data_IF_556684357003
#
_entry.id   IF_556684357003
#
_cell.length_a   1.000
_cell.length_b   1.000
_cell.length_c   1.000
_cell.angle_alpha   90.00
_cell.angle_beta   90.00
_cell.angle_gamma   90.00
#
_symmetry.space_group_name_H-M   'P 1'
#
loop_
_entity.id
_entity.type
_entity.pdbx_description
1 polymer ?
#
# COMPACT_ATOMS: atom_id res chain seq x y z
N UNK A 1 35.98 -86.80 30.32
CA UNK A 1 34.75 -86.93 30.22
C UNK A 1 33.85 -86.03 29.83
N UNK A 2 33.25 -85.85 29.05
CA UNK A 2 32.54 -84.58 28.64
C UNK A 2 32.99 -83.17 28.74
N UNK A 3 33.21 -82.36 27.55
CA UNK A 3 32.28 -82.15 26.26
C UNK A 3 31.59 -80.69 26.95
N UNK A 4 31.32 -79.57 26.61
CA UNK A 4 30.37 -78.79 25.59
C UNK A 4 30.05 -77.56 26.03
N UNK A 5 30.40 -76.28 25.45
CA UNK A 5 29.58 -75.30 24.54
C UNK A 5 29.66 -74.11 25.41
N UNK A 6 30.55 -73.03 25.29
CA UNK A 6 30.19 -71.42 25.70
C UNK A 6 29.60 -70.82 24.45
N UNK A 7 27.86 -71.08 24.17
CA UNK A 7 27.56 -70.34 23.49
C UNK A 7 26.83 -69.36 24.00
N UNK A 8 26.91 -67.20 23.92
CA UNK A 8 26.55 -66.48 24.09
C UNK A 8 24.76 -66.30 23.48
N UNK A 9 24.00 -66.24 24.62
CA UNK A 9 22.99 -65.64 23.96
C UNK A 9 22.41 -64.39 24.91
N UNK A 10 22.23 -63.10 24.68
CA UNK A 10 21.82 -62.13 25.09
C UNK A 10 20.29 -62.00 24.69
N UNK A 11 19.51 -61.82 25.64
CA UNK A 11 17.80 -61.61 25.98
C UNK A 11 17.60 -60.69 25.61
N UNK A 12 17.42 -60.39 24.77
CA UNK A 12 16.49 -58.71 24.51
C UNK A 12 15.27 -58.73 24.94
N UNK A 13 14.81 -58.51 25.93
CA UNK A 13 13.22 -58.38 26.38
C UNK A 13 12.65 -57.75 25.16
N UNK A 14 11.89 -57.58 24.27
CA UNK A 14 11.22 -56.76 23.04
C UNK A 14 9.74 -56.13 24.50
N UNK A 15 9.54 -54.82 24.30
CA UNK A 15 8.50 -53.64 24.71
C UNK A 15 7.53 -54.46 23.22
N UNK A 16 6.40 -54.78 23.85
CA UNK A 16 5.13 -54.76 22.54
C UNK A 16 4.55 -53.09 22.88
N UNK A 17 5.00 -52.81 21.29
CA UNK A 17 4.16 -51.28 21.32
C UNK A 17 2.82 -51.47 21.02
N UNK A 18 1.56 -51.46 21.41
CA UNK A 18 0.28 -52.01 20.98
C UNK A 18 0.10 -50.78 19.45
N UNK A 19 -0.34 -51.59 18.52
CA UNK A 19 -0.57 -51.00 17.06
C UNK A 19 -1.88 -50.04 17.46
N UNK A 20 -2.24 -48.91 17.47
CA UNK A 20 -3.16 -48.31 16.90
C UNK A 20 -3.05 -48.53 15.67
N UNK A 21 -4.39 -48.19 15.13
CA UNK A 21 -4.81 -48.31 13.47
C UNK A 21 -4.08 -47.46 12.52
N UNK A 22 -2.99 -47.80 12.16
CA UNK A 22 -2.71 -46.67 11.07
C UNK A 22 -3.79 -46.38 10.01
N UNK A 23 -3.94 -45.75 9.98
CA UNK A 23 -4.78 -45.08 8.84
C UNK A 23 -4.00 -44.41 7.90
N UNK A 24 -3.40 -45.02 7.20
CA UNK A 24 -2.65 -44.70 5.73
C UNK A 24 -3.37 -44.21 4.48
N UNK A 25 -3.64 -42.82 4.44
CA UNK A 25 -4.37 -42.24 3.56
C UNK A 25 -2.90 -42.05 2.18
N UNK A 26 -3.46 -43.23 1.23
CA UNK A 26 -2.99 -43.44 0.10
C UNK A 26 -3.60 -41.80 -0.45
N UNK A 27 -1.99 -41.35 -1.11
CA UNK A 27 -2.31 -39.88 -1.60
C UNK A 27 -1.98 -40.57 -3.05
N UNK A 28 -2.52 -40.72 -3.89
CA UNK A 28 -2.38 -40.93 -5.42
C UNK A 28 -1.16 -39.84 -6.12
N UNK A 29 -0.66 -40.75 -6.85
CA UNK A 29 0.67 -39.84 -7.69
C UNK A 29 0.16 -38.94 -8.51
N UNK A 30 -1.03 -38.93 -7.89
CA UNK A 30 -1.59 -37.58 -9.42
C UNK A 30 -1.81 -35.82 -8.67
N UNK A 31 -0.93 -35.34 -9.04
CA UNK A 31 -0.78 -33.68 -8.33
C UNK A 31 -1.94 -33.53 -7.94
N UNK A 32 -2.43 -32.70 -6.47
CA UNK A 32 -3.42 -32.30 -5.89
C UNK A 32 -4.39 -31.17 -7.21
N UNK A 33 -5.48 -31.72 -7.52
CA UNK A 33 -5.75 -30.79 -8.27
C UNK A 33 -7.08 -29.84 -7.62
N UNK A 34 -6.10 -28.51 -7.22
CA UNK A 34 -7.38 -27.59 -6.12
C UNK A 34 -8.14 -26.87 -6.75
N UNK A 35 -9.33 -27.56 -6.92
CA UNK A 35 -10.54 -26.51 -6.91
C UNK A 35 -11.13 -25.35 -6.23
N UNK A 36 -10.79 -24.26 -6.99
CA UNK A 36 -11.15 -23.07 -6.41
C UNK A 36 -12.30 -22.62 -6.73
N UNK A 37 -12.88 -22.29 -6.01
CA UNK A 37 -14.42 -21.80 -5.98
C UNK A 37 -14.80 -20.03 -5.32
N UNK A 38 -15.04 -19.67 -6.23
CA UNK A 38 -15.69 -18.67 -5.58
C UNK A 38 -17.13 -18.42 -6.09
N UNK A 39 -18.10 -17.78 -4.94
CA UNK A 39 -19.06 -17.49 -5.20
C UNK A 39 -19.65 -18.97 -5.58
N UNK A 40 -19.62 -20.30 -5.61
CA UNK A 40 -19.88 -21.52 -5.51
C UNK A 40 -19.83 -21.85 -7.46
N UNK A 41 -19.02 -20.72 -7.88
CA UNK A 41 -18.73 -21.05 -9.23
C UNK A 41 -17.10 -21.23 -9.49
N UNK A 42 -16.55 -22.55 -10.18
CA UNK A 42 -15.66 -23.22 -10.46
C UNK A 42 -14.78 -22.09 -11.19
N UNK A 43 -13.71 -21.51 -10.16
CA UNK A 43 -12.98 -20.57 -11.28
C UNK A 43 -11.64 -20.87 -11.87
N UNK A 44 -11.91 -21.06 -13.48
CA UNK A 44 -11.03 -21.41 -14.35
C UNK A 44 -9.69 -21.14 -13.54
N UNK A 45 -8.72 -22.20 -13.98
CA UNK A 45 -7.35 -21.93 -13.72
C UNK A 45 -6.69 -20.91 -15.12
N UNK A 46 -6.28 -19.61 -15.04
CA UNK A 46 -5.45 -18.90 -15.80
C UNK A 46 -3.97 -19.56 -16.19
N UNK A 47 -4.35 -19.97 -17.76
CA UNK A 47 -3.32 -20.54 -18.21
C UNK A 47 -2.22 -19.63 -18.35
N UNK A 48 -1.13 -19.77 -17.78
CA UNK A 48 -0.08 -19.09 -18.04
C UNK A 48 0.74 -19.35 -18.81
N UNK A 49 1.85 -18.51 -19.73
CA UNK A 49 2.51 -19.24 -20.20
C UNK A 49 4.23 -18.64 -19.58
N UNK A 50 4.45 -19.90 -18.97
CA UNK A 50 5.79 -20.21 -18.41
C UNK A 50 7.03 -19.56 -18.69
N UNK A 51 7.09 -19.45 -20.03
CA UNK A 51 8.70 -18.51 -20.20
C UNK A 51 8.09 -17.13 -19.91
N UNK A 52 7.03 -16.81 -20.40
CA UNK A 52 6.83 -15.43 -20.45
C UNK A 52 6.47 -14.83 -18.98
N UNK A 53 6.07 -15.53 -17.91
CA UNK A 53 6.08 -15.02 -16.26
C UNK A 53 7.45 -15.83 -15.70
N UNK A 54 8.43 -16.07 -16.06
CA UNK A 54 9.55 -16.66 -15.87
C UNK A 54 10.35 -15.38 -15.85
N UNK A 55 9.88 -15.28 -17.09
CA UNK A 55 10.51 -13.75 -18.06
C UNK A 55 10.65 -12.71 -17.11
N UNK A 56 8.99 -12.43 -16.92
CA UNK A 56 8.87 -11.35 -16.30
C UNK A 56 9.28 -11.33 -15.12
N UNK A 57 9.39 -12.83 -13.88
CA UNK A 57 9.79 -12.71 -12.79
C UNK A 57 11.73 -12.63 -12.81
N UNK A 58 11.62 -13.02 -14.24
CA UNK A 58 13.58 -13.01 -13.65
C UNK A 58 14.01 -11.81 -14.54
N UNK A 59 13.62 -10.82 -14.69
CA UNK A 59 13.29 -9.44 -15.29
C UNK A 59 13.44 -8.57 -14.21
N UNK A 60 13.82 -9.00 -12.92
CA UNK A 60 14.35 -8.56 -11.61
C UNK A 60 13.64 -7.16 -10.75
N UNK A 61 12.57 -6.60 -12.05
CA UNK A 61 11.52 -6.04 -11.53
C UNK A 61 10.21 -6.33 -10.96
N UNK A 62 10.55 -7.31 -9.91
CA UNK A 62 9.30 -6.76 -8.81
C UNK A 62 10.18 -5.33 -8.71
N UNK A 63 9.63 -4.50 -9.13
CA UNK A 63 9.42 -2.99 -9.01
C UNK A 63 8.39 -3.68 -7.48
N UNK A 64 8.56 -2.93 -6.30
CA UNK A 64 7.83 -3.13 -5.46
C UNK A 64 6.70 -2.52 -5.79
N UNK A 65 5.60 -3.20 -5.88
CA UNK A 65 4.23 -2.54 -6.12
C UNK A 65 4.28 -1.65 -5.22
N UNK A 66 4.26 -0.46 -6.06
CA UNK A 66 4.75 1.07 -5.54
C UNK A 66 2.84 1.41 -4.70
N UNK A 67 3.00 0.80 -3.62
CA UNK A 67 1.59 0.89 -2.67
C UNK A 67 2.08 2.67 -2.59
N UNK A 68 1.13 3.03 -3.85
CA UNK A 68 0.76 4.80 -3.66
C UNK A 68 -0.05 5.02 -2.94
N UNK A 69 -0.70 3.85 -1.87
CA UNK A 69 -1.62 4.15 -0.95
C UNK A 69 -0.91 4.98 0.49
N UNK A 70 -1.25 6.21 0.90
CA UNK A 70 -0.92 6.93 1.85
C UNK A 70 -1.89 6.52 3.23
N UNK A 71 -1.49 6.78 4.40
CA UNK A 71 -1.76 6.86 5.99
C UNK A 71 -3.00 7.99 5.65
N UNK A 72 -4.63 8.02 5.59
CA UNK A 72 -5.10 9.09 5.61
C UNK A 72 -5.75 9.33 7.12
N UNK A 73 -6.16 8.66 7.63
CA UNK A 73 -6.13 8.16 9.29
C UNK A 73 -5.44 7.40 10.20
N UNK A 74 -5.21 7.33 11.36
CA UNK A 74 -4.43 6.43 12.06
C UNK A 74 -5.59 6.40 13.36
N UNK A 75 -5.54 5.50 14.00
CA UNK A 75 -6.66 5.36 15.59
C UNK A 75 -5.57 6.12 16.28
N UNK A 76 -4.42 6.34 16.60
CA UNK A 76 -3.52 6.82 17.57
C UNK A 76 -2.60 8.07 16.88
N UNK A 77 -2.69 9.70 17.06
CA UNK A 77 -2.56 10.50 16.68
C UNK A 77 -0.93 10.71 16.09
N UNK A 78 -0.45 10.96 15.34
CA UNK A 78 0.88 11.24 15.11
C UNK A 78 1.68 11.63 16.03
N UNK A 79 2.61 11.37 16.64
CA UNK A 79 3.99 11.66 17.95
C UNK A 79 2.92 11.07 18.76
N UNK A 80 2.67 10.50 19.41
CA UNK A 80 2.08 9.83 20.35
C UNK A 80 2.54 8.53 21.06
N UNK A 81 3.60 8.55 21.65
CA UNK A 81 4.06 7.29 22.91
C UNK A 81 2.99 6.32 23.29
N UNK A 82 3.02 5.17 23.33
CA UNK A 82 2.56 3.96 23.26
C UNK A 82 3.52 2.83 23.46
N UNK A 83 2.79 2.29 24.17
CA UNK A 83 3.47 0.80 24.50
C UNK A 83 3.59 0.08 23.81
N UNK A 84 4.87 -0.65 23.70
CA UNK A 84 4.74 -2.05 22.74
C UNK A 84 3.91 -3.39 22.39
N UNK A 85 3.38 -3.74 21.49
CA UNK A 85 2.87 -4.23 21.21
C UNK A 85 0.88 -3.69 21.36
N UNK A 86 0.80 -2.28 21.24
CA UNK A 86 -0.73 -1.53 21.06
C UNK A 86 -0.87 -1.55 19.52
N UNK A 87 -1.91 -2.19 19.06
CA UNK A 87 -2.58 -2.34 17.65
C UNK A 87 -2.73 -0.47 17.64
N UNK A 88 -2.43 -0.61 16.47
CA UNK A 88 -2.67 0.69 15.28
C UNK A 88 -3.40 0.26 14.01
N UNK A 89 -4.55 1.06 13.90
CA UNK A 89 -5.35 0.94 12.52
C UNK A 89 -5.28 2.45 11.42
N UNK A 90 -4.53 1.79 10.73
CA UNK A 90 -4.16 2.83 9.66
C UNK A 90 -5.18 2.35 8.58
N UNK A 91 -6.05 3.45 8.16
CA UNK A 91 -6.50 3.87 6.70
C UNK A 91 -5.57 4.00 5.71
N UNK A 92 -5.55 3.48 4.62
CA UNK A 92 -4.79 3.64 3.17
C UNK A 92 -5.55 3.85 2.20
N UNK A 93 -5.38 5.11 1.31
CA UNK A 93 -5.80 5.12 0.03
C UNK A 93 -5.13 6.07 -1.01
N UNK A 94 -5.29 5.26 -2.07
CA UNK A 94 -4.34 5.85 -3.26
C UNK A 94 -5.00 7.42 -3.58
N UNK A 95 -3.81 8.42 -3.76
CA UNK A 95 -3.72 10.02 -4.26
C UNK A 95 -4.87 9.90 -5.34
N UNK A 96 -4.65 9.09 -6.15
CA UNK A 96 -5.78 8.75 -7.46
C UNK A 96 -7.13 8.34 -7.19
N UNK A 97 -7.39 7.91 -6.17
CA UNK A 97 -8.91 7.89 -6.16
C UNK A 97 -9.52 8.42 -5.30
N UNK A 98 -8.57 9.82 -4.80
CA UNK A 98 -9.35 10.88 -3.39
C UNK A 98 -9.75 11.97 -4.27
N UNK A 99 -11.04 11.88 -4.52
CA UNK A 99 -11.76 13.75 -4.65
C UNK A 99 -10.75 14.62 -3.63
N UNK A 100 -10.89 16.01 -4.78
CA UNK A 100 -10.59 17.02 -3.48
C UNK A 100 -11.82 17.69 -2.65
N UNK A 101 -12.94 17.30 -3.18
CA UNK A 101 -13.61 17.88 -1.81
C UNK A 101 -13.99 16.73 -0.82
N UNK A 102 -13.21 16.07 -0.60
CA UNK A 102 -12.89 15.05 0.98
C UNK A 102 -11.74 15.93 1.67
N UNK A 103 -11.43 17.15 0.84
CA UNK A 103 -10.74 17.99 1.91
C UNK A 103 -10.94 19.01 2.46
N UNK A 104 -10.44 19.64 3.61
CA UNK A 104 -10.75 20.88 4.14
C UNK A 104 -10.98 21.81 3.54
N UNK A 105 -11.90 22.42 2.65
CA UNK A 105 -12.01 23.70 2.39
C UNK A 105 -10.90 24.45 1.27
N UNK A 106 -10.87 22.73 0.55
CA UNK A 106 -10.22 23.25 -1.05
C UNK A 106 -10.65 23.99 -2.17
N UNK A 107 -9.54 24.37 -2.83
CA UNK A 107 -9.78 25.56 -3.57
C UNK A 107 -11.00 25.31 -4.97
N UNK A 108 -12.50 25.95 -4.96
CA UNK A 108 -13.33 25.57 -5.80
C UNK A 108 -13.33 25.12 -7.40
N UNK A 109 -12.50 26.27 -7.71
CA UNK A 109 -11.92 25.81 -9.26
C UNK A 109 -11.28 24.27 -9.26
N UNK A 110 -10.84 24.30 -8.44
CA UNK A 110 -10.41 22.64 -8.42
C UNK A 110 -11.11 21.58 -8.60
N UNK A 111 -11.91 21.78 -7.90
CA UNK A 111 -12.80 20.76 -7.18
C UNK A 111 -14.09 20.80 -8.52
N UNK A 112 -14.76 21.91 -9.09
CA UNK A 112 -15.15 21.95 -10.11
C UNK A 112 -14.63 21.32 -11.35
N UNK A 113 -13.63 21.48 -11.69
CA UNK A 113 -12.61 20.87 -12.89
C UNK A 113 -12.49 19.36 -12.67
N UNK A 114 -13.19 18.33 -11.60
CA UNK A 114 -12.67 17.29 -11.40
C UNK A 114 -11.36 16.75 -11.10
N UNK A 115 -10.11 17.81 -10.18
CA UNK A 115 -8.95 17.40 -10.03
C UNK A 115 -8.91 16.33 -8.90
N UNK A 116 -7.80 15.42 -8.37
CA UNK A 116 -8.00 14.90 -7.91
C UNK A 116 -6.59 15.11 -7.05
N UNK A 117 -6.18 14.55 -5.81
CA UNK A 117 -5.33 14.45 -4.96
C UNK A 117 -3.81 14.45 -5.98
N UNK A 118 -3.74 12.87 -6.63
CA UNK A 118 -2.86 12.90 -7.75
C UNK A 118 -2.39 13.95 -8.31
N UNK A 119 -3.82 14.35 -9.31
CA UNK A 119 -3.41 15.45 -10.26
C UNK A 119 -2.54 16.37 -9.83
N UNK A 120 -2.81 16.86 -8.73
CA UNK A 120 -2.35 18.12 -7.85
C UNK A 120 -1.13 17.50 -7.81
N UNK A 121 -0.90 16.43 -6.99
CA UNK A 121 1.25 15.92 -6.77
C UNK A 121 1.62 16.03 -8.00
N UNK A 122 1.31 15.42 -9.39
CA UNK A 122 1.79 15.62 -10.71
C UNK A 122 1.86 16.85 -10.99
N UNK A 123 0.73 17.65 -10.87
CA UNK A 123 0.32 19.11 -12.20
C UNK A 123 0.76 20.06 -11.10
N UNK A 124 1.10 20.12 -10.16
CA UNK A 124 1.25 21.53 -9.31
C UNK A 124 2.71 20.74 -8.80
N UNK A 125 2.90 20.29 -8.05
CA UNK A 125 3.70 19.71 -7.14
C UNK A 125 4.70 18.69 -8.01
N UNK A 126 4.62 18.59 -9.28
CA UNK A 126 5.77 18.26 -9.78
C UNK A 126 6.83 18.97 -10.17
N UNK A 127 6.77 20.73 -9.91
CA UNK A 127 7.34 21.42 -9.76
C UNK A 127 8.19 21.77 -8.61
N UNK A 128 9.65 21.70 -7.99
CA UNK A 128 9.99 21.60 -7.37
C UNK A 128 10.33 22.57 -6.33
N UNK A 129 10.23 23.79 -7.27
CA UNK A 129 10.26 25.18 -6.14
C UNK A 129 8.81 25.20 -5.79
N UNK A 130 7.64 25.04 -6.51
CA UNK A 130 6.28 24.97 -5.58
C UNK A 130 6.19 24.00 -4.35
N UNK A 131 6.84 22.61 -4.55
CA UNK A 131 6.92 21.77 -3.90
C UNK A 131 7.61 21.95 -2.53
N UNK A 132 8.66 22.47 -2.95
CA UNK A 132 9.46 22.86 -1.35
C UNK A 132 8.64 24.18 -0.68
N UNK A 133 8.22 25.16 -1.41
CA UNK A 133 7.88 26.22 -0.95
C UNK A 133 6.67 25.63 -0.32
N UNK A 134 5.42 25.33 -0.38
CA UNK A 134 4.69 24.59 0.11
C UNK A 134 5.09 23.39 1.02
N UNK A 135 5.74 22.95 1.38
CA UNK A 135 6.76 22.08 2.37
C UNK A 135 6.79 22.89 3.34
N UNK A 136 7.77 24.03 3.46
CA UNK A 136 8.20 24.73 4.08
C UNK A 136 7.57 25.51 4.82
N UNK A 137 6.35 26.45 4.49
CA UNK A 137 5.93 27.30 5.00
C UNK A 137 4.55 26.78 5.74
N UNK A 138 4.21 27.24 6.93
CA UNK A 138 2.97 26.52 7.81
C UNK A 138 1.38 27.46 7.24
N UNK A 139 1.95 28.47 6.61
CA UNK A 139 0.70 29.60 6.29
C UNK A 139 0.74 30.18 4.95
N UNK A 140 -0.05 30.61 4.14
CA UNK A 140 0.47 31.21 3.10
C UNK A 140 0.75 32.36 3.15
N UNK A 141 0.88 33.16 3.95
CA UNK A 141 1.36 34.88 4.15
C UNK A 141 2.94 34.35 4.72
N UNK A 142 3.49 33.29 5.18
CA UNK A 142 4.99 32.76 5.18
C UNK A 142 5.57 31.96 3.99
N UNK A 143 5.22 32.22 2.36
CA UNK A 143 5.45 31.97 1.35
C UNK A 143 6.29 33.47 1.05
N UNK A 144 7.10 33.18 -0.10
CA UNK A 144 7.82 34.70 -0.48
C UNK A 144 6.98 35.05 -1.51
N UNK A 145 7.08 36.68 -1.67
CA UNK A 145 6.78 37.16 -3.11
C UNK A 145 6.43 36.46 -4.26
N UNK A 146 7.49 35.95 -4.53
CA UNK A 146 7.82 35.09 -5.61
C UNK A 146 7.51 33.66 -5.69
N UNK A 147 7.25 33.03 -4.77
CA UNK A 147 6.42 31.83 -4.53
C UNK A 147 4.89 32.04 -4.45
N UNK A 148 4.55 33.02 -3.68
CA UNK A 148 3.03 33.37 -4.13
C UNK A 148 2.55 33.54 -5.49
N UNK A 149 3.38 34.56 -6.37
CA UNK A 149 3.00 34.86 -7.95
C UNK A 149 3.70 33.43 -8.55
N UNK A 150 4.32 32.20 -8.26
CA UNK A 150 4.65 31.47 -9.35
C UNK A 150 3.20 30.01 -8.70
N UNK A 151 3.27 30.15 -7.81
CA UNK A 151 1.73 29.26 -7.77
C UNK A 151 0.70 30.00 -8.22
N UNK A 152 0.19 31.56 -8.49
CA UNK A 152 -1.03 31.96 -9.13
C UNK A 152 -0.41 31.29 -10.02
N UNK A 153 0.64 31.90 -11.21
CA UNK A 153 0.87 31.13 -12.39
C UNK A 153 0.42 29.89 -12.89
N UNK A 154 1.00 29.27 -11.72
CA UNK A 154 0.86 27.91 -11.91
C UNK A 154 -0.88 27.57 -12.24
N UNK A 155 -1.67 28.06 -11.15
CA UNK A 155 -3.18 28.19 -11.55
C UNK A 155 -3.60 28.47 -12.70
N UNK A 156 -3.44 29.73 -13.23
CA UNK A 156 -3.68 30.51 -14.77
C UNK A 156 -3.26 29.99 -15.90
N UNK A 157 -2.15 29.21 -15.73
CA UNK A 157 -1.79 28.58 -17.00
C UNK A 157 -2.53 27.03 -17.16
N UNK A 158 -3.30 26.53 -15.68
CA UNK A 158 -4.48 26.07 -16.43
C UNK A 158 -5.64 26.25 -16.02
N UNK A 159 -6.33 27.73 -16.45
CA UNK A 159 -7.32 28.30 -16.53
C UNK A 159 -8.02 27.96 -15.72
N UNK A 160 -7.33 28.19 -13.89
CA UNK A 160 -7.76 28.32 -12.57
C UNK A 160 -7.72 29.59 -12.07
N UNK A 161 -9.02 30.57 -11.91
CA UNK A 161 -8.62 31.61 -11.24
C UNK A 161 -8.93 31.40 -9.72
N UNK A 162 -7.31 32.03 -9.35
CA UNK A 162 -7.25 32.35 -7.78
C UNK A 162 -7.86 33.97 -7.53
N UNK A 163 -8.95 33.91 -7.04
CA UNK A 163 -9.97 35.25 -6.85
C UNK A 163 -9.85 35.48 -5.36
N UNK A 164 -8.72 36.51 -4.46
CA UNK A 164 -8.46 36.89 -3.10
C UNK A 164 -10.11 37.37 -3.02
N UNK A 165 -10.92 37.98 -3.17
CA UNK A 165 -12.64 38.83 -3.26
C UNK A 165 -13.18 37.28 -2.50
N UNK A 166 -12.96 35.68 -2.97
CA UNK A 166 -13.85 34.97 -2.57
C UNK A 166 -13.14 33.38 -2.03
N UNK A 167 -13.12 33.60 -0.84
CA UNK A 167 -12.77 32.53 0.60
C UNK A 167 -13.26 31.43 -0.05
N UNK A 168 -13.28 30.71 -1.25
CA UNK A 168 -13.60 29.23 -1.87
C UNK A 168 -12.61 29.21 -3.01
N UNK A 169 -12.12 30.36 -3.17
CA UNK A 169 -11.17 30.66 -4.89
C UNK A 169 -9.84 31.27 -4.58
N UNK A 170 -9.53 31.65 -3.19
CA UNK A 170 -8.47 32.41 -2.91
C UNK A 170 -7.31 32.14 -2.61
N UNK A 171 -6.18 32.70 -2.42
CA UNK A 171 -4.88 32.03 -2.32
C UNK A 171 -4.82 31.02 -1.36
N UNK A 172 -5.37 31.56 0.04
CA UNK A 172 -5.64 30.24 1.12
C UNK A 172 -5.91 29.01 0.63
N UNK A 173 -7.06 29.29 -0.28
CA UNK A 173 -7.79 27.85 -0.37
C UNK A 173 -6.84 26.96 -1.69
N UNK A 174 -6.35 28.00 -2.11
CA UNK A 174 -5.13 26.77 -2.71
C UNK A 174 -4.64 26.47 -2.26
N UNK A 175 -3.72 27.29 -1.36
CA UNK A 175 -2.26 26.99 -0.13
C UNK A 175 -2.49 25.76 0.12
N UNK A 176 -3.77 25.63 1.00
CA UNK A 176 -4.49 24.42 1.55
C UNK A 176 -4.48 23.48 1.17
N UNK A 177 -5.22 23.78 -0.40
CA UNK A 177 -5.28 22.33 -1.13
C UNK A 177 -3.57 21.71 -1.73
N UNK A 178 -3.08 22.58 -2.25
CA UNK A 178 -1.83 21.92 -2.26
C UNK A 178 -1.02 21.40 -1.06
N UNK A 179 -0.86 21.86 0.36
CA UNK A 179 -0.24 21.57 1.11
C UNK A 179 -0.81 20.29 1.19
N UNK A 180 -1.87 19.89 1.32
CA UNK A 180 -2.73 18.44 1.96
C UNK A 180 -2.50 17.51 0.19
N UNK A 181 -2.33 18.27 -0.60
CA UNK A 181 -2.15 17.01 -1.52
C UNK A 181 -0.30 16.99 -1.48
N UNK A 182 0.53 17.55 -0.91
CA UNK A 182 1.97 17.31 -0.90
C UNK A 182 2.09 16.24 -0.21
N UNK A 183 1.24 15.87 1.15
CA UNK A 183 1.26 14.98 1.90
C UNK A 183 1.02 13.56 1.57
N UNK A 184 0.89 13.46 0.17
CA UNK A 184 0.97 12.23 -0.62
C UNK A 184 2.12 11.82 -1.00
N UNK A 185 3.26 12.51 -1.96
CA UNK A 185 3.95 12.71 -2.94
C UNK A 185 5.06 12.07 -1.82
#
# INVERSE_FOLDING_TARGET
MSDRLSGISATTSTTRFVSGAIKVIDVSEKPAQANVVREGKLVPAVTTNATALQNWLNLGVIRPVEDLRRVVSQTIPAGTRVARGVAVDLLLAEARLIPLDVLERPHRGLVDRGFTVQAIADDFLGDAEIRNAILDASTPEALSPAAQQRIRNAFTERDLTVDDGDPARDFSSAFRTLKSAAAFR
#
